data_IF_341831756401
#
_entry.id   IF_341831756401
#
_cell.length_a   1.000
_cell.length_b   1.000
_cell.length_c   1.000
_cell.angle_alpha   90.00
_cell.angle_beta   90.00
_cell.angle_gamma   90.00
#
_symmetry.space_group_name_H-M   'P 1'
#
loop_
_entity.id
_entity.type
_entity.pdbx_description
1 polymer ?
#
# COMPACT_ATOMS: atom_id res chain seq x y z
N UNK A 1 -15.51 21.98 23.26
CA UNK A 1 -15.47 21.68 21.87
C UNK A 1 -15.84 20.30 21.65
N UNK A 2 -16.93 19.95 21.33
CA UNK A 2 -17.83 18.69 20.94
C UNK A 2 -16.82 17.49 20.17
N UNK A 3 -16.32 16.42 21.17
CA UNK A 3 -15.18 15.63 20.46
C UNK A 3 -15.89 14.81 19.24
N UNK A 4 -15.60 15.20 17.97
CA UNK A 4 -15.67 15.02 16.60
C UNK A 4 -14.94 13.19 16.83
N UNK A 5 -16.11 12.18 16.18
CA UNK A 5 -15.97 10.93 16.26
C UNK A 5 -15.32 10.89 14.69
N UNK A 6 -14.15 9.94 14.22
CA UNK A 6 -13.56 10.26 13.06
C UNK A 6 -14.48 9.07 12.40
N UNK A 7 -14.72 9.01 11.17
CA UNK A 7 -15.57 8.44 10.02
C UNK A 7 -14.21 7.01 10.07
N UNK A 8 -14.22 6.06 9.51
CA UNK A 8 -13.35 5.14 8.96
C UNK A 8 -13.06 5.68 7.66
N UNK A 9 -11.70 5.33 7.36
CA UNK A 9 -10.77 5.96 5.83
C UNK A 9 -9.65 6.62 6.41
N UNK A 10 -8.69 7.18 5.28
CA UNK A 10 -7.66 8.27 6.13
C UNK A 10 -8.44 9.82 6.50
N UNK A 11 -7.68 10.10 7.24
CA UNK A 11 -7.94 11.33 8.09
C UNK A 11 -7.85 12.47 6.84
N UNK A 12 -8.81 13.22 7.66
CA UNK A 12 -8.69 14.67 6.64
C UNK A 12 -7.66 15.24 6.36
N UNK A 13 -7.26 15.99 5.13
CA UNK A 13 -5.83 16.40 4.81
C UNK A 13 -5.49 17.35 5.87
N UNK A 14 -6.60 18.45 6.69
CA UNK A 14 -6.06 19.52 7.77
C UNK A 14 -5.66 19.05 9.00
N UNK A 15 -6.15 17.38 9.64
CA UNK A 15 -6.23 17.05 10.58
C UNK A 15 -4.72 16.26 10.21
N UNK A 16 -4.50 15.78 9.15
CA UNK A 16 -3.67 15.08 9.08
C UNK A 16 -1.95 15.76 8.80
N UNK A 17 -2.32 17.18 7.95
CA UNK A 17 -0.75 18.44 8.00
C UNK A 17 -0.87 19.01 9.79
N UNK A 18 -2.05 19.13 10.54
CA UNK A 18 -1.82 19.41 11.74
C UNK A 18 -0.88 17.90 12.90
N UNK A 19 -1.00 16.77 12.35
CA UNK A 19 -0.61 15.57 13.12
C UNK A 19 0.74 15.54 12.47
N UNK A 20 1.16 15.98 11.43
CA UNK A 20 2.49 15.62 11.31
C UNK A 20 3.53 17.17 11.47
N UNK A 21 3.09 17.94 12.03
CA UNK A 21 3.95 18.98 13.06
C UNK A 21 4.41 18.38 14.07
N UNK A 22 4.11 16.86 14.71
CA UNK A 22 4.60 15.92 15.48
C UNK A 22 6.11 15.34 15.25
N UNK A 23 6.02 15.13 14.08
CA UNK A 23 7.05 14.53 13.37
C UNK A 23 8.21 14.89 13.55
N UNK A 24 9.74 14.31 13.09
CA UNK A 24 11.00 14.80 13.42
C UNK A 24 11.44 15.55 11.78
N UNK A 25 12.39 16.24 11.81
CA UNK A 25 12.79 16.87 10.82
C UNK A 25 14.60 16.47 10.91
N UNK A 26 15.55 16.32 9.57
CA UNK A 26 16.51 15.93 9.81
C UNK A 26 17.32 16.50 8.55
N UNK A 27 18.28 17.09 7.68
CA UNK A 27 18.91 17.61 7.10
C UNK A 27 18.99 16.45 6.29
N UNK A 28 19.65 15.21 6.63
CA UNK A 28 19.48 13.97 5.49
C UNK A 28 17.85 13.39 5.08
N UNK A 29 16.88 13.60 5.53
CA UNK A 29 15.61 13.58 5.00
C UNK A 29 14.78 14.50 4.12
N UNK A 30 15.30 14.51 2.92
CA UNK A 30 15.01 15.02 1.54
C UNK A 30 13.19 15.22 1.64
N UNK A 31 12.60 14.15 1.66
CA UNK A 31 11.38 13.80 1.83
C UNK A 31 10.77 13.53 3.01
N UNK A 32 10.42 14.36 4.11
CA UNK A 32 9.48 14.19 4.92
C UNK A 32 8.30 13.91 5.29
N UNK A 33 7.33 13.54 5.78
CA UNK A 33 5.85 12.78 6.10
C UNK A 33 5.40 14.46 5.56
N UNK A 34 4.32 14.57 4.42
CA UNK A 34 3.58 15.64 4.41
C UNK A 34 1.79 14.66 3.46
N UNK A 35 1.49 15.53 3.50
CA UNK A 35 0.11 15.88 2.65
C UNK A 35 0.32 15.27 1.08
N UNK A 36 0.06 14.01 0.49
CA UNK A 36 0.17 13.85 -0.40
C UNK A 36 1.40 13.43 -1.10
N UNK A 37 2.67 13.03 0.07
CA UNK A 37 3.97 12.28 -0.25
C UNK A 37 3.71 10.94 0.24
N UNK A 38 3.77 9.69 -0.54
CA UNK A 38 3.45 8.96 -0.64
C UNK A 38 4.72 7.73 -0.10
N UNK A 39 5.99 8.06 0.14
CA UNK A 39 7.06 7.74 1.03
C UNK A 39 8.13 9.08 1.18
N UNK A 40 8.88 8.33 2.57
CA UNK A 40 9.83 9.30 2.96
C UNK A 40 11.21 8.78 2.05
N UNK A 41 12.03 10.14 2.07
CA UNK A 41 13.63 9.92 1.05
C UNK A 41 14.60 10.79 1.81
N UNK A 42 15.57 9.27 2.15
CA UNK A 42 16.35 9.42 3.03
C UNK A 42 17.69 10.01 2.20
N UNK A 43 18.91 11.00 2.07
CA UNK A 43 19.98 10.77 1.70
C UNK A 43 20.98 10.24 2.67
N UNK A 44 21.60 9.31 1.76
CA UNK A 44 22.77 7.97 1.87
C UNK A 44 24.02 8.51 1.01
N UNK A 45 23.47 9.39 0.57
CA UNK A 45 25.42 10.00 0.01
C UNK A 45 25.07 9.71 -1.10
N UNK A 46 25.52 8.81 -2.14
CA UNK A 46 25.76 8.39 -3.30
C UNK A 46 24.37 7.92 -3.99
N UNK A 47 22.82 7.43 -2.93
CA UNK A 47 21.72 7.26 -2.92
C UNK A 47 21.06 7.53 -2.19
N UNK A 48 19.82 7.74 -2.24
CA UNK A 48 18.57 7.93 -1.70
C UNK A 48 17.72 6.62 -1.26
N UNK A 49 17.06 6.12 -0.07
CA UNK A 49 16.49 5.67 0.40
C UNK A 49 15.00 5.80 0.19
N UNK A 50 14.56 5.01 -0.37
CA UNK A 50 12.65 5.54 0.04
C UNK A 50 12.12 4.30 0.65
N UNK A 51 11.48 4.97 1.73
CA UNK A 51 11.03 4.26 2.65
C UNK A 51 9.25 4.28 3.11
N UNK A 52 8.52 3.47 2.55
CA UNK A 52 7.04 3.34 3.18
C UNK A 52 6.57 2.53 3.58
N UNK A 53 5.07 2.38 4.35
CA UNK A 53 4.15 2.03 5.12
C UNK A 53 2.96 2.32 4.80
N UNK A 54 2.14 0.95 3.74
CA UNK A 54 0.90 0.91 3.58
C UNK A 54 0.53 -0.25 4.41
N UNK A 55 -0.62 -0.45 5.26
CA UNK A 55 -1.73 -1.24 5.67
C UNK A 55 -3.05 -2.12 4.82
N UNK A 56 -3.30 -3.08 4.47
CA UNK A 56 -4.50 -3.70 3.91
C UNK A 56 -5.35 -3.90 4.75
N UNK A 57 -6.39 -2.90 4.73
CA UNK A 57 -7.65 -3.02 5.78
C UNK A 57 -8.45 -3.09 5.12
N UNK A 58 -9.29 -3.16 4.25
CA UNK A 58 -10.42 -2.86 3.26
C UNK A 58 -10.64 -4.37 2.03
N UNK A 59 -9.40 -5.06 2.47
CA UNK A 59 -9.64 -6.41 1.44
C UNK A 59 -9.65 -7.73 2.53
N UNK A 60 -10.05 -8.98 2.22
CA UNK A 60 -9.86 -9.65 3.21
C UNK A 60 -9.13 -10.72 1.76
N UNK A 61 -9.87 -11.03 0.62
CA UNK A 61 -9.31 -12.19 0.15
C UNK A 61 -7.42 -11.22 -0.85
N UNK A 62 -6.43 -12.24 -0.98
CA UNK A 62 -5.43 -11.19 -1.73
C UNK A 62 -4.33 -10.46 -0.64
N UNK A 63 -5.16 -10.16 0.89
CA UNK A 63 -4.34 -9.16 1.91
C UNK A 63 -2.40 -9.17 1.32
N UNK A 64 -1.77 -10.09 1.12
CA UNK A 64 -0.70 -10.58 0.70
C UNK A 64 0.29 -9.88 -0.54
N UNK A 65 -0.88 -10.55 -1.65
CA UNK A 65 -0.41 -9.97 -3.08
C UNK A 65 -0.93 -8.33 -2.49
N UNK A 66 -1.65 -7.25 -2.04
CA UNK A 66 -2.07 -6.32 -2.06
C UNK A 66 -0.97 -5.21 -1.35
N UNK A 67 -0.79 -6.11 -0.36
CA UNK A 67 0.24 -5.23 0.77
C UNK A 67 2.16 -5.42 0.20
N UNK A 68 2.04 -6.08 -0.88
CA UNK A 68 3.65 -6.03 -1.70
C UNK A 68 3.45 -5.09 -2.68
N UNK A 69 2.12 -5.19 -3.23
CA UNK A 69 2.08 -4.26 -4.75
C UNK A 69 2.01 -2.63 -4.40
N UNK A 70 0.93 -2.59 -3.73
CA UNK A 70 0.76 -1.05 -2.70
C UNK A 70 1.94 -0.89 -2.41
N UNK A 71 2.69 -0.83 -1.20
CA UNK A 71 3.99 -0.89 -0.75
C UNK A 71 5.28 -0.27 -2.48
N UNK A 72 5.07 -1.40 -2.72
CA UNK A 72 5.76 -1.35 -4.35
C UNK A 72 5.84 0.14 -4.84
N UNK A 73 4.58 0.22 -4.72
CA UNK A 73 4.03 1.43 -6.04
C UNK A 73 4.50 2.99 -5.34
N UNK A 74 4.80 2.98 -4.33
CA UNK A 74 4.76 4.10 -3.36
C UNK A 74 6.42 4.41 -3.97
N UNK A 75 6.97 3.39 -3.47
CA UNK A 75 8.90 3.39 -4.18
C UNK A 75 8.85 3.88 -5.30
N UNK A 76 7.85 3.07 -6.05
CA UNK A 76 7.88 3.31 -7.87
C UNK A 76 7.66 4.69 -8.35
N UNK A 77 6.62 5.50 -7.61
CA UNK A 77 6.20 6.87 -8.00
C UNK A 77 6.85 7.67 -7.14
N UNK A 78 8.01 7.14 -6.56
CA UNK A 78 9.44 8.27 -5.87
C UNK A 78 10.18 8.01 -6.98
N UNK A 79 9.95 7.38 -7.84
CA UNK A 79 11.44 6.90 -8.98
C UNK A 79 12.38 6.07 -8.32
N UNK A 80 11.94 5.14 -7.56
CA UNK A 80 12.49 4.18 -7.18
C UNK A 80 12.43 2.65 -7.35
N UNK A 81 13.83 2.06 -6.69
CA UNK A 81 13.24 0.81 -7.26
C UNK A 81 13.15 -0.03 -5.65
N UNK A 82 11.81 -0.64 -5.80
CA UNK A 82 11.54 -1.52 -4.15
C UNK A 82 12.76 -2.61 -4.35
N UNK A 83 13.33 -3.21 -3.00
CA UNK A 83 14.18 -3.94 -2.62
C UNK A 83 13.81 -4.82 -1.62
N UNK A 84 13.38 -4.21 -0.46
CA UNK A 84 13.09 -5.18 0.80
C UNK A 84 11.45 -4.80 1.08
N UNK A 85 11.43 -6.08 1.55
CA UNK A 85 9.69 -6.07 1.89
C UNK A 85 9.82 -6.51 3.26
N UNK A 86 9.10 -6.11 4.52
CA UNK A 86 8.35 -6.41 5.74
C UNK A 86 7.29 -6.14 5.90
N UNK A 87 6.62 -6.79 6.84
CA UNK A 87 5.56 -7.10 7.43
C UNK A 87 4.89 -7.37 9.19
N UNK A 88 4.29 -6.39 9.40
CA UNK A 88 3.33 -6.95 10.84
C UNK A 88 1.95 -7.10 10.39
N UNK A 89 1.81 -8.57 10.79
CA UNK A 89 0.53 -9.27 10.24
C UNK A 89 -0.03 -9.45 11.53
N UNK A 90 -1.18 -9.43 11.55
CA UNK A 90 -2.31 -9.23 12.86
C UNK A 90 -3.33 -10.48 12.28
N UNK A 91 -3.67 -11.42 13.22
CA UNK A 91 -4.51 -12.43 12.82
C UNK A 91 -5.68 -11.96 13.84
N UNK A 92 -7.15 -12.12 13.38
CA UNK A 92 -7.68 -12.34 13.88
C UNK A 92 -7.99 -13.56 15.13
N UNK A 93 -8.45 -13.55 16.52
CA UNK A 93 -8.42 -14.56 17.56
C UNK A 93 -9.75 -15.19 16.99
N UNK A 94 -9.41 -16.79 17.05
CA UNK A 94 -11.03 -17.74 16.82
C UNK A 94 -11.04 -17.76 15.38
N UNK A 95 -10.50 -17.11 14.60
CA UNK A 95 -10.91 -17.64 13.11
C UNK A 95 -9.81 -17.67 12.37
N UNK A 96 -8.51 -17.61 12.61
CA UNK A 96 -8.04 -18.16 11.79
C UNK A 96 -7.15 -18.96 12.21
N UNK A 97 -7.20 -20.01 10.85
CA UNK A 97 -6.52 -21.31 10.90
C UNK A 97 -4.65 -21.37 10.31
N UNK A 98 -4.27 -22.41 10.42
CA UNK A 98 -2.72 -22.57 10.02
C UNK A 98 -2.69 -22.34 8.34
N UNK A 99 -3.33 -22.89 7.80
CA UNK A 99 -3.73 -22.90 6.38
C UNK A 99 -3.90 -21.85 5.95
N UNK A 100 -4.45 -20.87 6.01
CA UNK A 100 -4.77 -19.43 6.31
C UNK A 100 -3.57 -18.77 6.36
N UNK A 101 -2.91 -18.93 7.24
CA UNK A 101 -1.65 -17.95 7.42
C UNK A 101 -0.52 -18.52 6.81
N UNK A 102 -0.92 -20.16 5.87
CA UNK A 102 0.41 -20.57 5.32
C UNK A 102 0.35 -19.99 3.89
N UNK A 103 -1.48 -19.80 3.76
CA UNK A 103 -1.94 -18.93 2.23
C UNK A 103 -1.03 -17.59 1.83
N UNK A 104 -1.17 -16.88 2.78
CA UNK A 104 -1.16 -15.32 3.03
C UNK A 104 0.08 -15.30 2.59
N UNK A 105 1.11 -16.17 3.71
CA UNK A 105 3.02 -16.01 3.39
C UNK A 105 2.97 -16.68 1.80
N UNK A 106 2.59 -17.63 1.45
CA UNK A 106 2.75 -17.70 -0.20
C UNK A 106 2.35 -16.62 -1.00
N UNK A 107 1.43 -15.90 -0.73
CA UNK A 107 0.76 -15.16 -2.06
C UNK A 107 1.78 -13.88 -1.62
N UNK A 108 2.54 -13.26 0.24
CA UNK A 108 2.99 -12.73 0.17
C UNK A 108 4.40 -13.01 -0.24
N UNK A 109 5.32 -13.90 -0.66
CA UNK A 109 6.32 -14.70 -1.75
C UNK A 109 6.17 -14.61 -2.57
N UNK A 110 5.01 -14.72 -3.19
CA UNK A 110 4.72 -14.73 -4.61
C UNK A 110 5.08 -13.81 -5.56
N UNK A 111 4.39 -12.64 -4.48
CA UNK A 111 4.51 -11.06 -5.38
C UNK A 111 5.83 -10.24 -4.72
N UNK A 112 6.58 -11.40 -3.79
CA UNK A 112 7.88 -10.30 -3.70
C UNK A 112 9.10 -10.82 -5.26
N UNK A 113 8.89 -12.59 -5.25
CA UNK A 113 9.55 -12.70 -6.04
C UNK A 113 9.14 -12.50 -7.61
N UNK A 114 7.76 -12.18 -7.97
CA UNK A 114 7.54 -11.49 -9.32
C UNK A 114 7.85 -9.79 -9.35
N UNK A 115 8.22 -9.20 -8.35
CA UNK A 115 8.80 -7.68 -8.14
C UNK A 115 10.28 -7.85 -8.33
N UNK A 116 11.29 -8.92 -7.71
CA UNK A 116 12.24 -8.99 -7.64
C UNK A 116 12.64 -8.27 -6.51
N UNK A 117 11.64 -8.79 -5.15
CA UNK A 117 12.23 -7.90 -3.87
C UNK A 117 12.35 -8.80 -2.94
N UNK A 118 12.99 -8.81 -1.86
CA UNK A 118 13.24 -9.72 -0.77
C UNK A 118 12.17 -9.29 0.36
N UNK A 119 11.72 -10.38 0.29
CA UNK A 119 11.51 -10.14 2.30
C UNK A 119 12.16 -10.96 2.98
N UNK A 120 12.34 -9.96 4.43
CA UNK A 120 13.32 -9.58 4.66
C UNK A 120 13.23 -10.13 6.38
N UNK A 121 11.64 -9.81 6.59
CA UNK A 121 11.22 -10.22 8.17
C UNK A 121 9.65 -9.81 8.06
N UNK A 122 9.59 -9.35 9.27
CA UNK A 122 8.78 -8.90 10.12
C UNK A 122 8.05 -8.99 11.27
N UNK A 123 6.48 -9.07 11.65
CA UNK A 123 5.94 -9.54 12.86
C UNK A 123 4.63 -10.39 12.77
N UNK A 124 4.06 -11.52 13.18
CA UNK A 124 3.40 -12.42 13.50
C UNK A 124 2.50 -13.06 14.16
N UNK A 125 1.25 -12.51 14.46
CA UNK A 125 0.47 -12.69 16.01
C UNK A 125 -0.74 -12.86 15.37
N UNK A 126 -1.45 -13.81 16.29
CA UNK A 126 -3.05 -13.55 16.37
C UNK A 126 -3.39 -12.95 17.60
N UNK A 127 -4.53 -11.94 17.45
CA UNK A 127 -5.04 -11.03 18.40
C UNK A 127 -6.40 -10.81 18.48
N UNK A 128 -6.89 -10.47 19.82
CA UNK A 128 -8.56 -9.98 19.50
C UNK A 128 -8.39 -8.50 19.09
N UNK A 129 -7.35 -8.02 19.19
CA UNK A 129 -7.52 -6.95 18.70
C UNK A 129 -8.24 -6.58 17.55
N UNK A 130 -8.16 -7.53 16.29
CA UNK A 130 -8.49 -7.14 14.59
C UNK A 130 -10.08 -8.55 14.45
N UNK A 131 -10.80 -7.87 13.70
CA UNK A 131 -11.71 -8.52 13.26
C UNK A 131 -11.61 -9.68 12.31
N UNK A 132 -10.28 -9.17 11.53
CA UNK A 132 -9.93 -9.07 10.04
C UNK A 132 -8.40 -8.91 10.06
N UNK A 133 -8.38 -9.89 8.93
CA UNK A 133 -6.65 -10.48 9.08
C UNK A 133 -6.34 -8.46 8.50
N UNK A 134 -5.27 -7.75 9.19
CA UNK A 134 -4.64 -6.77 9.02
C UNK A 134 -2.95 -7.13 8.58
N UNK A 135 -2.72 -6.35 7.29
CA UNK A 135 -0.73 -7.00 6.69
C UNK A 135 -0.44 -5.01 6.31
N UNK A 136 -0.09 -4.91 7.50
CA UNK A 136 0.73 -3.60 7.18
C UNK A 136 2.49 -3.85 6.52
N UNK A 137 2.13 -3.92 5.53
CA UNK A 137 3.48 -3.81 5.05
C UNK A 137 4.46 -2.42 5.38
N UNK A 138 5.57 -2.75 4.77
CA UNK A 138 6.52 -1.76 4.89
C UNK A 138 7.95 -2.09 3.61
N UNK A 139 8.38 -1.40 3.09
CA UNK A 139 8.67 -1.33 1.84
C UNK A 139 10.18 -0.35 2.13
N UNK A 140 10.65 -1.03 1.39
CA UNK A 140 12.81 -0.10 1.68
C UNK A 140 12.74 -0.21 -0.26
N UNK A 141 13.37 1.40 -0.56
CA UNK A 141 13.81 0.85 -1.87
C UNK A 141 14.75 1.82 -2.22
N UNK A 142 15.64 2.28 -3.14
CA UNK A 142 16.50 2.97 -3.32
C UNK A 142 16.14 3.83 -4.85
N UNK A 143 16.67 4.87 -4.67
CA UNK A 143 16.52 5.50 -6.02
C UNK A 143 17.93 6.37 -6.06
N UNK A 144 18.27 6.78 -7.64
CA UNK A 144 19.81 7.68 -7.76
C UNK A 144 19.07 8.81 -7.74
N UNK A 145 20.17 10.37 -7.25
CA UNK A 145 19.41 11.51 -7.23
C UNK A 145 19.34 11.98 -8.51
N UNK A 146 19.49 11.60 -9.39
CA UNK A 146 19.06 12.21 -10.84
C UNK A 146 17.63 11.54 -11.02
N UNK A 147 17.30 10.53 -11.01
CA UNK A 147 15.58 10.15 -10.97
C UNK A 147 14.69 10.01 -10.07
N UNK A 148 15.15 10.59 -8.71
CA UNK A 148 14.03 10.98 -7.63
C UNK A 148 13.21 12.22 -8.21
N UNK A 149 11.36 11.41 -8.02
CA UNK A 149 10.42 11.89 -8.38
C UNK A 149 9.72 12.40 -6.99
N UNK A 150 9.28 13.76 -6.88
CA UNK A 150 8.73 14.18 -5.96
C UNK A 150 7.39 14.89 -6.26
N UNK A 151 6.38 14.34 -5.66
CA UNK A 151 5.20 14.80 -5.83
C UNK A 151 5.19 16.74 -6.11
N UNK A 152 6.02 17.21 -5.48
CA UNK A 152 6.27 19.03 -5.20
C UNK A 152 6.76 19.04 -6.59
N UNK A 153 7.39 18.75 -7.12
CA UNK A 153 8.13 18.91 -8.58
C UNK A 153 7.15 19.33 -9.86
N UNK A 154 5.68 19.03 -9.45
CA UNK A 154 5.23 18.93 -10.56
C UNK A 154 5.03 20.91 -11.12
N UNK A 155 5.07 20.98 -12.64
CA UNK A 155 4.95 22.22 -12.38
C UNK A 155 3.92 22.37 -13.77
N UNK A 156 3.40 23.84 -14.25
CA UNK A 156 2.61 24.06 -14.76
C UNK A 156 3.38 24.12 -16.21
N UNK A 157 2.76 22.75 -17.33
CA UNK A 157 3.44 22.57 -18.28
C UNK A 157 3.77 21.58 -18.48
N UNK A 158 3.67 20.52 -17.91
CA UNK A 158 4.39 19.05 -17.66
C UNK A 158 2.65 18.39 -17.55
N UNK A 159 2.63 17.04 -18.55
CA UNK A 159 1.81 16.32 -19.20
C UNK A 159 1.51 15.21 -17.87
N UNK A 160 0.06 15.53 -17.80
CA UNK A 160 -0.42 14.38 -16.98
C UNK A 160 -0.70 13.27 -17.72
N UNK A 161 -0.12 11.88 -16.94
CA UNK A 161 0.07 10.53 -17.91
C UNK A 161 -0.78 9.64 -16.79
N UNK A 162 -1.65 8.91 -17.63
CA UNK A 162 -2.18 7.90 -16.77
C UNK A 162 -1.63 6.51 -17.15
N UNK A 163 -1.31 5.81 -16.21
CA UNK A 163 -0.94 4.28 -16.51
C UNK A 163 -1.63 3.29 -16.51
N UNK A 164 -1.99 2.46 -16.89
CA UNK A 164 -3.18 1.35 -17.30
C UNK A 164 -4.59 2.02 -17.14
N UNK A 165 -5.39 2.56 -16.07
CA UNK A 165 -6.59 2.85 -15.85
C UNK A 165 -6.42 3.02 -14.30
N UNK A 166 -7.24 4.86 -13.72
CA UNK A 166 -7.54 4.68 -12.46
C UNK A 166 -8.76 3.83 -12.00
N UNK A 167 -8.34 3.62 -10.47
CA UNK A 167 -8.98 2.92 -9.73
C UNK A 167 -9.17 1.73 -9.67
N UNK A 168 -8.22 0.50 -10.25
CA UNK A 168 -7.70 -0.41 -10.74
C UNK A 168 -8.05 -1.59 -9.05
N UNK A 169 -7.04 -0.83 -8.25
CA UNK A 169 -7.16 -1.36 -6.91
C UNK A 169 -9.01 -1.41 -6.42
N UNK A 170 -9.69 -0.78 -6.32
CA UNK A 170 -10.17 -0.55 -6.03
C UNK A 170 -11.56 -0.60 -6.31
N UNK A 171 -11.21 -1.12 -7.71
CA UNK A 171 -12.34 -1.86 -8.80
C UNK A 171 -11.89 -3.32 -8.34
N UNK A 172 -11.32 -3.61 -8.10
CA UNK A 172 -11.04 -5.04 -7.44
C UNK A 172 -11.29 -5.72 -6.92
N UNK A 173 -10.97 -5.00 -5.37
CA UNK A 173 -11.46 -4.92 -4.15
C UNK A 173 -13.01 -5.19 -3.84
N UNK A 174 -13.91 -4.21 -4.57
CA UNK A 174 -15.26 -4.15 -4.61
C UNK A 174 -15.81 -4.99 -5.25
N UNK A 175 -15.26 -5.34 -6.03
CA UNK A 175 -15.75 -6.44 -7.15
C UNK A 175 -15.66 -8.04 -6.71
N UNK A 176 -14.68 -8.23 -5.64
CA UNK A 176 -14.21 -9.25 -4.69
C UNK A 176 -15.26 -9.13 -3.73
N UNK A 177 -14.94 -8.35 -2.49
CA UNK A 177 -15.74 -7.83 -1.30
C UNK A 177 -17.46 -7.84 -1.50
N UNK A 178 -18.07 -7.44 -2.57
CA UNK A 178 -19.12 -7.01 -2.89
C UNK A 178 -19.46 -7.95 -3.93
N UNK A 179 -19.00 -9.07 -4.47
CA UNK A 179 -19.46 -9.97 -5.73
C UNK A 179 -20.94 -9.71 -6.26
N UNK A 180 -21.60 -10.18 -4.89
CA UNK A 180 -22.93 -10.41 -5.41
C UNK A 180 -23.76 -9.27 -5.47
N UNK A 181 -23.42 -8.19 -5.29
CA UNK A 181 -24.11 -6.57 -5.39
C UNK A 181 -23.61 -6.16 -6.56
N UNK A 182 -22.87 -6.77 -6.96
CA UNK A 182 -21.86 -5.51 -8.56
C UNK A 182 -22.31 -6.73 -9.57
N UNK A 183 -22.58 -8.10 -9.51
CA UNK A 183 -22.96 -9.22 -9.96
C UNK A 183 -24.59 -9.23 -10.20
N UNK A 184 -25.39 -8.54 -9.69
CA UNK A 184 -27.29 -8.61 -9.50
C UNK A 184 -27.02 -6.64 -10.42
N UNK A 185 -26.18 -5.84 -10.70
CA UNK A 185 -26.08 -5.13 -10.98
C UNK A 185 -25.26 -4.84 -12.68
N UNK A 186 -24.11 -5.81 -12.69
CA UNK A 186 -23.43 -5.39 -13.91
C UNK A 186 -23.15 -6.53 -14.54
N UNK A 187 -23.73 -7.92 -14.14
CA UNK A 187 -23.51 -9.04 -14.38
C UNK A 187 -22.23 -10.09 -14.11
N UNK A 188 -22.19 -11.19 -13.92
CA UNK A 188 -21.26 -11.62 -13.29
C UNK A 188 -19.85 -11.78 -14.42
N UNK A 189 -20.11 -11.62 -16.08
CA UNK A 189 -19.16 -11.35 -16.53
C UNK A 189 -17.97 -10.42 -15.95
N UNK A 190 -18.56 -8.97 -15.74
CA UNK A 190 -18.26 -7.64 -15.95
C UNK A 190 -17.53 -8.17 -14.13
N UNK A 191 -18.40 -8.38 -13.20
CA UNK A 191 -17.95 -8.66 -11.89
C UNK A 191 -16.37 -9.45 -12.22
N UNK A 192 -16.71 -10.16 -12.25
CA UNK A 192 -14.83 -11.55 -12.82
C UNK A 192 -14.03 -10.67 -13.09
N UNK A 193 -14.20 -10.16 -14.38
CA UNK A 193 -13.27 -9.01 -15.06
C UNK A 193 -12.78 -8.49 -14.27
N UNK A 194 -13.16 -7.37 -13.54
CA UNK A 194 -13.27 -6.56 -12.44
C UNK A 194 -12.31 -7.35 -11.48
N UNK A 195 -13.02 -8.21 -10.85
CA UNK A 195 -12.13 -8.82 -9.73
C UNK A 195 -10.69 -9.20 -10.37
N UNK A 196 -10.55 -9.84 -11.72
CA UNK A 196 -8.85 -10.23 -12.63
C UNK A 196 -8.39 -8.87 -12.76
N UNK A 197 -8.65 -7.68 -12.55
CA UNK A 197 -8.08 -6.58 -12.53
C UNK A 197 -6.53 -6.11 -11.57
N UNK A 198 -6.63 -7.15 -10.44
CA UNK A 198 -5.73 -7.53 -9.22
C UNK A 198 -4.43 -7.59 -9.95
N UNK A 199 -4.41 -8.65 -11.05
CA UNK A 199 -3.29 -9.46 -11.69
C UNK A 199 -3.60 -8.78 -13.29
N UNK A 200 -4.21 -8.26 -13.93
CA UNK A 200 -4.67 -7.85 -15.51
C UNK A 200 -5.59 -6.74 -15.59
N UNK A 201 -4.62 -5.40 -15.91
CA UNK A 201 -3.45 -5.17 -15.93
C UNK A 201 -2.44 -5.51 -14.61
N UNK A 202 -3.23 -5.25 -13.43
CA UNK A 202 -2.45 -5.73 -12.35
C UNK A 202 -2.70 -4.44 -11.35
N UNK A 203 -2.18 -4.35 -10.08
CA UNK A 203 -2.47 -3.27 -9.60
C UNK A 203 -0.76 -2.46 -9.49
#
# INVERSE_FOLDING_TARGET
MATEILPAGKLRPEALARLLGYTSQAPDVLVGPAVGEDAAVIDQGNRYLVVTTDPITFATEHCGWYSVCVNANDIAACGGTPRYYSAAIVLPEGQTRIEDVEALFAEIQDACRQMDVLWVGGHTEVSPAVNSVLVAGQMIGEVDPEHLCRSSDAKTGDALVLIKAAAIEATAIIATEKAEEVGAVHGAEMTKRSQDFLFAPGI
#
